data_IF_029055223702
#
_entry.id   IF_029055223702
#
_cell.length_a   1.000
_cell.length_b   1.000
_cell.length_c   1.000
_cell.angle_alpha   90.00
_cell.angle_beta   90.00
_cell.angle_gamma   90.00
#
_symmetry.space_group_name_H-M   'P 1'
#
loop_
_entity.id
_entity.type
_entity.pdbx_description
1 polymer ?
#
# COMPACT_ATOMS: atom_id res chain seq x y z
N UNK A 1 -19.04 -6.35 -8.76
CA UNK A 1 -18.61 -5.52 -7.33
C UNK A 1 -17.08 -5.58 -8.10
N UNK A 2 -16.61 -4.29 -8.15
CA UNK A 2 -15.11 -4.18 -8.60
C UNK A 2 -14.28 -4.51 -7.70
N UNK A 3 -13.23 -5.39 -7.36
CA UNK A 3 -12.13 -5.20 -6.58
C UNK A 3 -11.12 -4.89 -7.24
N UNK A 4 -11.03 -3.60 -6.70
CA UNK A 4 -10.35 -2.96 -7.01
C UNK A 4 -9.45 -1.67 -6.50
N UNK A 5 -9.09 -1.47 -4.89
CA UNK A 5 -8.49 -0.54 -4.59
C UNK A 5 -7.81 -1.12 -3.40
N UNK A 6 -6.37 -0.66 -3.63
CA UNK A 6 -5.55 -1.16 -2.13
C UNK A 6 -5.35 0.04 -1.32
N UNK A 7 -5.66 0.19 -0.25
CA UNK A 7 -5.42 1.57 0.63
C UNK A 7 -4.61 1.09 1.34
N UNK A 8 -3.77 2.02 1.38
CA UNK A 8 -1.88 2.35 1.88
C UNK A 8 -1.64 3.23 3.09
N UNK A 9 -1.69 3.24 4.58
CA UNK A 9 -1.66 4.30 5.30
C UNK A 9 0.08 4.28 5.68
N UNK A 10 0.66 5.39 5.45
CA UNK A 10 2.09 5.44 5.64
C UNK A 10 2.12 6.85 6.83
N UNK A 11 3.48 6.53 7.76
CA UNK A 11 4.01 7.54 8.14
C UNK A 11 5.34 7.88 8.44
N UNK A 12 5.95 8.68 8.93
CA UNK A 12 7.32 8.79 9.49
C UNK A 12 7.29 7.41 10.03
N UNK A 13 8.54 7.21 10.06
CA UNK A 13 9.30 5.74 10.76
C UNK A 13 8.96 6.09 12.27
N UNK A 14 9.09 4.93 13.30
CA UNK A 14 9.23 5.53 14.55
C UNK A 14 10.49 5.33 15.38
N UNK A 15 11.35 4.90 14.38
CA UNK A 15 12.69 4.42 15.33
C UNK A 15 13.85 5.24 14.18
N UNK A 16 13.58 5.84 13.42
CA UNK A 16 14.20 6.55 12.37
C UNK A 16 13.23 7.55 11.51
N UNK A 17 13.12 8.81 12.13
CA UNK A 17 11.99 10.11 11.08
C UNK A 17 12.74 10.50 9.65
N UNK A 18 13.22 9.88 9.28
CA UNK A 18 14.52 9.62 7.86
C UNK A 18 13.47 8.49 7.22
N UNK A 19 12.97 7.94 7.52
CA UNK A 19 12.30 6.61 7.15
C UNK A 19 10.95 6.69 6.80
N UNK A 20 10.07 6.40 5.87
CA UNK A 20 9.02 6.31 6.15
C UNK A 20 8.33 4.55 6.24
N UNK A 21 7.31 4.26 6.72
CA UNK A 21 6.44 2.92 7.22
C UNK A 21 5.19 3.06 6.60
N UNK A 22 5.06 1.73 5.82
CA UNK A 22 3.24 1.47 5.98
C UNK A 22 2.96 0.79 7.24
N UNK A 23 1.83 1.86 7.38
CA UNK A 23 1.36 0.79 8.89
C UNK A 23 -0.33 0.09 9.22
N UNK A 24 -0.88 0.16 8.12
CA UNK A 24 -1.85 -0.13 7.69
C UNK A 24 -2.13 -0.28 6.14
N UNK A 25 -2.84 -1.56 5.56
CA UNK A 25 -2.80 -1.95 4.50
C UNK A 25 -4.40 -2.74 3.89
N UNK A 26 -5.58 -2.15 3.34
CA UNK A 26 -6.42 -3.08 3.76
C UNK A 26 -7.02 -2.89 2.16
N UNK A 27 -7.96 -3.45 1.45
CA UNK A 27 -8.76 -3.63 0.02
C UNK A 27 -10.07 -3.90 0.77
N UNK A 28 -11.19 -3.84 -0.19
CA UNK A 28 -12.15 -4.30 -0.32
C UNK A 28 -12.76 -5.50 0.28
N UNK A 29 -11.79 -6.27 0.20
CA UNK A 29 -11.88 -8.04 1.51
C UNK A 29 -11.11 -7.58 2.69
N UNK A 30 -11.03 -6.27 3.29
CA UNK A 30 -10.07 -5.92 4.69
C UNK A 30 -8.98 -5.96 4.60
N UNK A 31 -8.31 -6.41 5.59
CA UNK A 31 -6.58 -6.02 5.57
C UNK A 31 -6.13 -7.02 4.81
N UNK A 32 -4.95 -6.91 4.24
CA UNK A 32 -3.98 -7.91 3.65
C UNK A 32 -3.20 -8.33 4.65
N UNK A 33 -3.40 -10.22 4.90
CA UNK A 33 -2.26 -10.52 5.41
C UNK A 33 -1.07 -10.13 5.51
N UNK A 34 -0.68 -10.62 7.02
CA UNK A 34 1.25 -10.57 6.68
C UNK A 34 1.88 -11.22 6.45
N UNK A 35 1.83 -12.64 5.84
CA UNK A 35 2.50 -13.47 4.49
C UNK A 35 2.75 -12.69 3.51
N UNK A 36 1.66 -12.25 3.01
CA UNK A 36 1.38 -11.78 1.51
C UNK A 36 2.67 -10.44 1.41
N UNK A 37 2.09 -9.66 2.40
CA UNK A 37 3.13 -8.53 2.53
C UNK A 37 4.66 -8.90 2.88
N UNK A 38 4.92 -9.82 3.93
CA UNK A 38 6.14 -10.30 3.60
C UNK A 38 7.15 -10.82 2.55
N UNK A 39 5.86 -11.79 2.27
CA UNK A 39 6.12 -12.07 0.30
C UNK A 39 6.74 -11.41 -0.20
N UNK A 40 5.98 -10.03 -0.79
CA UNK A 40 5.92 -9.20 -1.49
C UNK A 40 7.42 -8.11 -1.09
N UNK A 41 7.67 -7.86 0.15
CA UNK A 41 9.25 -7.40 0.49
C UNK A 41 10.28 -8.37 0.28
N UNK A 42 10.46 -9.18 0.72
CA UNK A 42 11.60 -10.60 0.25
C UNK A 42 11.50 -10.34 -0.96
N UNK A 43 10.67 -10.61 -2.00
CA UNK A 43 10.64 -10.85 -3.28
C UNK A 43 11.20 -8.97 -3.99
N UNK A 44 10.95 -8.02 -3.21
CA UNK A 44 11.58 -6.91 -3.87
C UNK A 44 13.21 -6.21 -3.54
N UNK A 45 12.93 -6.03 -1.56
CA UNK A 45 14.50 -6.28 -1.36
C UNK A 45 15.32 -6.89 -0.99
N UNK A 46 15.15 -8.18 -1.35
CA UNK A 46 15.69 -9.11 -1.03
C UNK A 46 16.08 -9.86 0.23
N UNK A 47 15.25 -8.93 1.55
CA UNK A 47 15.90 -9.29 2.48
C UNK A 47 14.19 -9.49 3.32
N UNK A 48 14.42 -10.49 4.63
CA UNK A 48 12.92 -10.81 5.29
C UNK A 48 13.04 -9.28 6.00
N UNK A 49 11.53 -9.24 6.03
CA UNK A 49 10.50 -8.05 6.41
C UNK A 49 10.91 -8.10 7.91
N UNK A 50 11.40 -7.26 8.77
CA UNK A 50 11.38 -7.47 10.29
C UNK A 50 9.87 -7.60 10.32
N UNK A 51 9.52 -8.42 11.45
CA UNK A 51 8.08 -8.86 11.60
C UNK A 51 7.54 -7.71 12.40
N UNK A 52 6.87 -6.30 11.52
CA UNK A 52 6.72 -5.49 12.07
C UNK A 52 4.46 -5.90 12.24
N UNK A 53 3.70 -7.05 12.48
CA UNK A 53 2.66 -7.02 12.62
C UNK A 53 2.10 -7.13 11.79
N UNK A 54 0.63 -7.60 11.04
CA UNK A 54 -0.24 -7.67 9.92
C UNK A 54 -0.30 -6.17 9.61
N UNK A 55 -0.38 -5.93 8.43
CA UNK A 55 -0.74 -4.88 7.72
C UNK A 55 0.22 -4.05 7.67
N UNK A 56 2.01 -4.46 7.87
CA UNK A 56 2.49 -3.24 8.27
C UNK A 56 3.95 -3.66 7.11
N UNK A 57 4.84 -2.81 6.59
CA UNK A 57 5.72 -2.86 6.05
C UNK A 57 6.92 -1.76 6.22
N UNK A 58 8.23 -2.16 6.10
CA UNK A 58 9.60 -0.87 6.25
C UNK A 58 10.52 -1.57 7.36
N UNK A 59 10.66 -0.53 7.38
CA UNK A 59 11.23 0.78 6.93
C UNK A 59 11.10 1.09 5.34
N UNK A 60 11.13 2.25 5.06
CA UNK A 60 11.38 2.62 3.10
C UNK A 60 12.39 3.97 3.70
N UNK A 61 13.37 3.97 2.88
CA UNK A 61 14.28 4.86 2.87
C UNK A 61 13.89 6.38 2.48
N UNK A 62 13.06 5.95 1.64
CA UNK A 62 12.23 7.28 0.69
C UNK A 62 10.89 7.02 0.53
N UNK A 63 9.90 7.83 -0.01
CA UNK A 63 8.60 7.72 -0.20
C UNK A 63 8.72 6.58 -1.82
N UNK A 64 9.56 7.28 -2.77
CA UNK A 64 9.36 6.54 -3.54
C UNK A 64 9.86 5.21 -3.82
N UNK A 65 10.29 4.45 -2.40
CA UNK A 65 10.96 3.01 -2.56
C UNK A 65 9.93 2.19 -1.94
N UNK A 66 8.88 2.70 -0.84
CA UNK A 66 7.47 2.53 -0.57
C UNK A 66 6.54 2.48 -1.77
N UNK A 67 6.28 3.77 -2.92
CA UNK A 67 5.64 3.60 -3.45
C UNK A 67 5.75 2.56 -4.33
N UNK A 68 6.89 1.90 -5.11
CA UNK A 68 7.67 1.00 -5.81
C UNK A 68 6.79 -0.57 -5.00
N UNK A 69 7.44 -0.56 -3.56
CA UNK A 69 6.71 -1.61 -3.37
C UNK A 69 5.02 -1.60 -3.12
N UNK A 70 4.57 -0.68 -3.08
CA UNK A 70 3.19 -0.90 -3.29
C UNK A 70 2.59 -1.24 -4.56
N UNK A 71 3.14 -0.38 -5.61
CA UNK A 71 2.63 -1.03 -7.04
C UNK A 71 3.05 -2.65 -6.56
N UNK A 72 4.33 -3.20 -6.77
CA UNK A 72 4.50 -4.67 -6.37
C UNK A 72 3.77 -5.35 -5.89
N UNK A 73 2.75 -4.87 -4.97
CA UNK A 73 2.11 -5.57 -3.90
C UNK A 73 1.29 -5.82 -4.60
N UNK A 74 0.32 -4.68 -5.45
CA UNK A 74 -1.04 -4.35 -6.23
C UNK A 74 -0.53 -5.17 -6.89
N UNK A 75 0.22 -5.58 -8.23
CA UNK A 75 0.48 -6.67 -9.11
C UNK A 75 0.25 -8.22 -8.58
N UNK A 76 0.62 -8.43 -7.63
CA UNK A 76 1.06 -9.51 -6.65
C UNK A 76 -0.39 -10.07 -6.07
N UNK A 77 -1.27 -9.21 -5.74
CA UNK A 77 -2.49 -9.33 -5.01
C UNK A 77 -3.56 -9.31 -6.36
N UNK A 78 -3.49 -8.55 -7.73
CA UNK A 78 -4.17 -8.54 -8.24
C UNK A 78 -5.49 -7.61 -8.03
N UNK A 79 -4.83 -6.56 -7.81
CA UNK A 79 -5.40 -5.00 -7.95
C UNK A 79 -5.34 -4.05 -8.90
N UNK A 80 -6.25 -3.39 -9.02
CA UNK A 80 -6.33 -2.51 -10.13
C UNK A 80 -5.22 -1.31 -9.76
N UNK A 81 -5.56 -0.65 -8.90
CA UNK A 81 -4.55 0.45 -7.98
C UNK A 81 -4.61 0.29 -6.31
N UNK A 82 -3.73 1.18 -6.21
CA UNK A 82 -3.16 1.25 -4.78
C UNK A 82 -3.60 3.22 -4.59
N UNK A 83 -3.68 3.11 -3.08
CA UNK A 83 -3.83 4.51 -2.89
C UNK A 83 -3.42 4.87 -1.33
N UNK A 84 -2.18 5.62 -1.83
CA UNK A 84 -1.16 5.92 -0.37
C UNK A 84 -1.59 7.24 0.71
N UNK A 85 -2.04 7.06 1.35
CA UNK A 85 -2.15 8.17 2.39
C UNK A 85 -1.76 8.43 3.28
N UNK A 86 -1.01 9.38 3.64
CA UNK A 86 -0.41 10.11 4.61
C UNK A 86 -1.29 9.92 5.58
N UNK A 87 -0.54 9.56 7.05
CA UNK A 87 -1.24 9.21 8.21
C UNK A 87 -1.69 10.55 8.81
N UNK A 88 -1.20 11.70 8.79
CA UNK A 88 -1.36 12.85 9.24
C UNK A 88 -2.82 13.81 8.58
N UNK A 89 -2.57 13.27 7.25
CA UNK A 89 -3.75 13.33 6.26
C UNK A 89 -5.57 12.79 6.56
N UNK A 90 -4.91 11.23 6.94
CA UNK A 90 -5.63 10.40 7.45
C UNK A 90 -6.36 10.67 8.67
N UNK A 91 -6.00 10.51 9.26
CA UNK A 91 -6.18 11.64 10.98
C UNK A 91 -7.09 13.31 10.46
N UNK A 92 -6.39 13.85 10.31
CA UNK A 92 -7.59 14.93 10.17
C UNK A 92 -8.93 14.66 8.93
N UNK A 93 -8.87 13.56 8.00
CA UNK A 93 -10.36 13.62 7.39
C UNK A 93 -11.11 12.66 7.79
N UNK A 94 -10.79 11.89 8.79
CA UNK A 94 -11.45 10.30 9.40
C UNK A 94 -11.74 11.06 10.66
N UNK A 95 -10.94 11.86 11.27
CA UNK A 95 -12.07 12.43 12.74
C UNK A 95 -13.00 13.50 12.21
N UNK A 96 -13.81 13.50 11.07
CA UNK A 96 -14.49 14.15 10.76
C UNK A 96 -15.93 13.23 9.77
N UNK A 97 -15.38 12.08 9.34
CA UNK A 97 -16.45 10.97 9.21
C UNK A 97 -17.17 10.22 10.54
N UNK A 98 -18.73 10.42 9.74
CA UNK A 98 -19.70 10.12 10.36
C UNK A 98 -20.25 8.86 10.47
N UNK A 99 -19.82 7.92 9.50
CA UNK A 99 -20.06 6.77 8.91
C UNK A 99 -19.04 6.35 8.18
N UNK A 100 -19.06 4.76 8.42
CA UNK A 100 -17.99 3.76 7.16
C UNK A 100 -18.53 3.87 5.65
N UNK A 101 -19.53 4.77 5.22
CA UNK A 101 -20.16 4.52 3.87
C UNK A 101 -19.51 6.13 3.89
N UNK A 102 -19.80 7.11 4.68
CA UNK A 102 -18.60 8.67 4.20
C UNK A 102 -17.51 8.02 4.57
N UNK A 103 -16.87 7.40 4.83
CA UNK A 103 -15.34 6.92 5.22
C UNK A 103 -14.58 6.27 3.69
N UNK A 104 -15.86 5.05 3.06
CA UNK A 104 -15.93 4.57 1.98
C UNK A 104 -15.47 5.51 1.08
N UNK A 105 -16.16 6.52 0.77
CA UNK A 105 -16.47 7.95 -0.28
C UNK A 105 -15.41 8.53 -0.58
N UNK A 106 -14.49 8.86 1.24
CA UNK A 106 -13.70 9.80 1.61
C UNK A 106 -12.46 9.35 0.73
N UNK A 107 -11.89 8.27 1.51
CA UNK A 107 -10.78 7.30 0.93
C UNK A 107 -10.16 7.74 -0.50
N UNK A 108 -10.89 7.16 -1.61
CA UNK A 108 -10.66 7.51 -2.75
C UNK A 108 -10.03 8.75 -3.35
N UNK A 109 -10.79 9.26 -2.97
CA UNK A 109 -10.13 10.92 -2.80
C UNK A 109 -8.88 11.64 -2.04
N UNK A 110 -8.21 10.77 -1.43
CA UNK A 110 -7.15 11.39 -0.56
C UNK A 110 -5.83 10.48 -1.12
N UNK A 111 -4.42 10.96 -0.62
CA UNK A 111 -3.39 11.02 -0.85
C UNK A 111 -3.13 11.08 -2.20
N UNK A 112 -2.38 9.94 -3.34
CA UNK A 112 -1.44 9.75 -4.08
C UNK A 112 -2.42 8.03 -4.46
N UNK A 113 -3.23 7.84 -6.22
CA UNK A 113 -3.16 7.10 -6.49
C UNK A 113 -2.11 6.87 -7.43
N UNK A 114 -1.89 5.43 -7.44
CA UNK A 114 -0.77 4.61 -8.16
C UNK A 114 -1.91 3.80 -9.04
N UNK A 115 -2.35 3.65 -10.28
CA UNK A 115 -2.67 2.57 -11.16
C UNK A 115 -2.29 1.43 -11.83
N UNK A 116 -2.33 0.22 -11.34
CA UNK A 116 -1.90 -0.94 -12.03
C UNK A 116 -1.97 -1.03 -13.52
N UNK A 117 -1.56 -0.18 -14.99
CA UNK A 117 -1.86 -0.75 -15.90
C UNK A 117 -2.33 -1.72 -16.55
N UNK A 118 -1.81 -3.45 -16.25
CA UNK A 118 -1.64 -4.38 -16.70
C UNK A 118 -2.84 -5.02 -16.33
N UNK A 119 -3.33 -4.48 -15.08
CA UNK A 119 -4.54 -5.23 -14.19
C UNK A 119 -5.67 -4.97 -15.27
N UNK A 120 -5.65 -3.45 -16.49
CA UNK A 120 -6.79 -4.08 -17.79
C UNK A 120 -5.96 -4.80 -18.34
N UNK A 121 -4.91 -5.58 -19.04
CA UNK A 121 -4.47 -6.72 -19.55
C UNK A 121 -3.51 -7.71 -18.99
N UNK A 122 -4.64 -8.73 -18.31
CA UNK A 122 -4.35 -9.65 -17.62
C UNK A 122 -2.93 -10.32 -18.53
N UNK A 123 -1.31 -10.11 -18.05
CA UNK A 123 0.04 -10.18 -18.68
C UNK A 123 1.17 -9.21 -17.80
N UNK A 124 1.94 -10.21 -16.76
CA UNK A 124 3.21 -10.48 -16.99
C UNK A 124 4.13 -9.70 -17.02
N UNK A 125 4.81 -7.98 -17.04
CA UNK A 125 4.78 -6.91 -16.85
C UNK A 125 6.46 -6.63 -16.54
N UNK A 126 6.75 -7.56 -15.84
CA UNK A 126 8.39 -6.99 -14.95
C UNK A 126 9.96 -7.67 -15.23
N UNK A 127 9.53 -8.91 -16.42
CA UNK A 127 10.71 -9.39 -16.87
C UNK A 127 11.54 -8.37 -17.45
N UNK A 128 11.13 -7.23 -17.58
CA UNK A 128 12.02 -6.35 -18.53
C UNK A 128 12.38 -4.68 -18.23
N UNK A 129 12.01 -4.62 -16.78
CA UNK A 129 12.70 -3.25 -16.35
C UNK A 129 14.18 -3.74 -15.04
N UNK A 130 14.39 -5.10 -15.61
CA UNK A 130 15.50 -5.40 -14.47
C UNK A 130 16.67 -6.54 -15.16
N UNK A 131 16.96 -6.05 -16.72
CA UNK A 131 17.84 -6.35 -17.48
C UNK A 131 18.56 -4.96 -17.75
#
# INVERSE_FOLDING_TARGET
MIRNTLFGIYGVGSKDPATCELTHLFGDEGYVDSETISRAYLEQEGRAMEQMGAGRAGPFARLEDLQRYAYALCDQIGVARVILIDRDEYNQKVEHATSLDELREILPTMGSAMENADHSKGGTIWSKIFN
#
